data_IF_428528991785
#
_entry.id   IF_428528991785
#
_cell.length_a   1.000
_cell.length_b   1.000
_cell.length_c   1.000
_cell.angle_alpha   90.00
_cell.angle_beta   90.00
_cell.angle_gamma   90.00
#
_symmetry.space_group_name_H-M   'P 1'
#
loop_
_entity.id
_entity.type
_entity.pdbx_description
1 polymer ?
#
# COMPACT_ATOMS: atom_id res chain seq x y z
N UNK A 1 -47.76 -14.30 -50.18
CA UNK A 1 -48.12 -14.16 -48.98
C UNK A 1 -46.57 -14.09 -48.41
N UNK A 2 -46.68 -12.96 -47.87
CA UNK A 2 -45.40 -12.36 -46.87
C UNK A 2 -45.12 -12.91 -45.84
N UNK A 3 -43.54 -13.32 -45.62
CA UNK A 3 -42.97 -12.04 -44.77
C UNK A 3 -41.48 -11.32 -44.62
N UNK A 4 -41.80 -10.53 -44.80
CA UNK A 4 -39.87 -9.64 -44.35
C UNK A 4 -40.10 -9.61 -42.90
N UNK A 5 -38.87 -10.04 -41.87
CA UNK A 5 -38.52 -10.24 -40.56
C UNK A 5 -37.16 -9.06 -40.65
N UNK A 6 -37.77 -8.02 -39.92
CA UNK A 6 -36.51 -7.04 -39.91
C UNK A 6 -35.21 -7.33 -39.31
N UNK A 7 -34.20 -7.32 -39.81
CA UNK A 7 -32.41 -6.91 -38.82
C UNK A 7 -33.11 -6.64 -37.59
N UNK A 8 -32.34 -7.17 -36.60
CA UNK A 8 -32.12 -6.50 -35.08
C UNK A 8 -30.87 -5.55 -35.41
N UNK A 9 -31.06 -4.59 -35.07
CA UNK A 9 -30.10 -3.31 -34.72
C UNK A 9 -30.99 -2.23 -33.59
N UNK A 10 -31.24 -3.07 -32.51
CA UNK A 10 -31.66 -1.51 -31.48
C UNK A 10 -30.22 -0.58 -31.11
N UNK A 11 -29.95 0.13 -32.04
CA UNK A 11 -30.26 1.72 -31.82
C UNK A 11 -29.11 1.47 -31.03
N UNK A 12 -27.72 2.39 -31.05
CA UNK A 12 -26.89 2.63 -30.62
C UNK A 12 -26.71 3.59 -29.48
N UNK A 13 -27.85 4.55 -30.18
CA UNK A 13 -28.30 5.91 -29.32
C UNK A 13 -28.58 5.60 -27.58
N UNK A 14 -28.99 4.70 -27.48
CA UNK A 14 -29.91 4.21 -26.11
C UNK A 14 -28.72 4.66 -25.19
N UNK A 15 -28.20 3.39 -25.61
CA UNK A 15 -26.86 3.46 -25.13
C UNK A 15 -25.50 5.07 -25.01
N UNK A 16 -25.98 5.78 -25.70
CA UNK A 16 -25.04 7.00 -25.73
C UNK A 16 -25.72 7.97 -24.57
N UNK A 17 -27.05 8.24 -24.78
CA UNK A 17 -28.03 9.04 -23.68
C UNK A 17 -27.79 8.48 -22.26
N UNK A 18 -27.55 7.17 -22.02
CA UNK A 18 -26.86 6.51 -20.92
C UNK A 18 -25.79 7.07 -20.66
N UNK A 19 -24.64 7.01 -21.12
CA UNK A 19 -23.24 7.34 -21.23
C UNK A 19 -23.26 9.08 -20.89
N UNK A 20 -23.78 10.13 -21.47
CA UNK A 20 -24.14 11.24 -21.51
C UNK A 20 -24.37 11.04 -20.37
N UNK A 21 -25.68 10.83 -19.52
CA UNK A 21 -26.27 11.35 -18.14
C UNK A 21 -25.14 11.15 -17.10
N UNK A 22 -24.27 9.77 -17.13
CA UNK A 22 -23.19 9.15 -16.25
C UNK A 22 -22.33 10.14 -16.19
N UNK A 23 -21.72 10.78 -17.33
CA UNK A 23 -20.64 11.83 -17.70
C UNK A 23 -21.44 13.26 -17.17
N UNK A 24 -22.48 13.41 -17.32
CA UNK A 24 -23.06 14.86 -16.75
C UNK A 24 -23.03 14.68 -15.15
N UNK A 25 -23.80 13.24 -14.52
CA UNK A 25 -23.70 13.38 -13.06
C UNK A 25 -21.97 13.52 -12.54
N UNK A 26 -20.88 13.15 -13.63
CA UNK A 26 -19.54 12.94 -12.78
C UNK A 26 -18.66 14.29 -13.32
N UNK A 27 -19.27 15.11 -13.93
CA UNK A 27 -18.79 16.62 -14.49
C UNK A 27 -19.34 17.63 -13.83
N UNK A 28 -18.40 17.61 -12.35
CA UNK A 28 -18.80 19.01 -11.75
C UNK A 28 -19.82 19.41 -11.02
N UNK A 29 -21.07 18.76 -10.43
CA UNK A 29 -21.34 19.28 -9.78
C UNK A 29 -19.99 19.99 -8.61
N UNK A 30 -19.29 20.63 -8.64
CA UNK A 30 -18.47 21.37 -7.55
C UNK A 30 -19.63 21.05 -6.41
N UNK A 31 -19.65 19.99 -5.93
CA UNK A 31 -19.93 19.58 -4.27
C UNK A 31 -19.18 20.60 -3.59
N UNK A 32 -20.47 21.68 -3.43
CA UNK A 32 -19.95 23.02 -2.27
C UNK A 32 -20.04 22.27 -0.89
N UNK A 33 -19.81 21.65 -0.60
CA UNK A 33 -19.73 21.05 0.80
C UNK A 33 -19.22 22.20 1.60
N UNK A 34 -20.75 23.11 2.33
CA UNK A 34 -20.03 23.98 3.48
C UNK A 34 -19.88 22.78 4.39
N UNK A 35 -19.41 21.92 4.41
CA UNK A 35 -18.49 21.34 5.67
C UNK A 35 -17.81 22.29 6.40
N UNK A 36 -18.20 23.07 7.56
CA UNK A 36 -16.91 23.94 8.49
C UNK A 36 -16.24 22.37 8.71
N UNK A 37 -14.94 22.89 8.71
CA UNK A 37 -13.37 21.97 8.39
C UNK A 37 -13.86 21.96 10.08
N UNK A 38 -14.27 20.88 11.07
CA UNK A 38 -13.32 21.22 12.20
C UNK A 38 -12.15 21.64 13.02
N UNK A 39 -11.93 21.96 13.94
CA UNK A 39 -10.67 23.02 14.11
C UNK A 39 -9.30 21.73 14.54
N UNK A 40 -9.61 21.08 14.46
CA UNK A 40 -8.86 19.63 14.88
C UNK A 40 -8.65 19.50 12.76
N UNK A 41 -9.14 19.28 11.84
CA UNK A 41 -8.97 18.97 10.56
C UNK A 41 -8.49 20.19 10.13
N UNK A 42 -8.65 22.03 10.52
CA UNK A 42 -7.81 22.58 9.95
C UNK A 42 -6.44 22.54 10.93
N UNK A 43 -6.10 21.81 12.35
CA UNK A 43 -4.84 21.59 12.49
C UNK A 43 -4.08 20.70 11.67
N UNK A 44 -5.00 19.51 11.41
CA UNK A 44 -4.47 19.01 10.85
C UNK A 44 -3.59 18.91 9.55
N UNK A 45 -4.81 19.54 8.47
CA UNK A 45 -4.21 20.25 7.17
C UNK A 45 -2.70 21.60 7.24
N UNK A 46 -2.70 22.50 8.53
CA UNK A 46 -1.75 23.20 8.51
C UNK A 46 -0.18 22.27 8.96
N UNK A 47 -0.57 21.14 9.66
CA UNK A 47 0.47 20.39 10.35
C UNK A 47 1.16 19.41 8.95
N UNK A 48 0.34 19.10 8.05
CA UNK A 48 0.56 17.93 6.64
C UNK A 48 1.19 19.28 5.59
N UNK A 49 0.32 20.51 5.30
CA UNK A 49 1.07 21.01 4.75
C UNK A 49 2.88 21.43 5.19
N UNK A 50 2.22 21.50 6.49
CA UNK A 50 4.32 22.15 7.27
C UNK A 50 4.97 20.75 7.43
N UNK A 51 4.90 19.83 6.83
CA UNK A 51 5.61 18.64 6.81
C UNK A 51 6.99 19.01 6.09
N UNK A 52 7.63 19.68 6.56
CA UNK A 52 9.02 19.90 7.06
C UNK A 52 9.61 18.83 6.90
N UNK A 53 10.76 18.33 5.56
CA UNK A 53 11.48 17.50 5.64
C UNK A 53 12.44 17.80 6.85
N UNK A 54 12.30 17.08 7.86
CA UNK A 54 13.36 16.85 9.37
C UNK A 54 14.87 17.20 8.68
N UNK A 55 15.44 17.94 8.69
CA UNK A 55 17.24 18.34 8.40
C UNK A 55 17.76 17.55 9.57
N UNK A 56 18.89 16.71 9.24
CA UNK A 56 19.65 16.05 10.18
C UNK A 56 20.62 17.53 10.99
N UNK A 57 20.62 17.58 12.05
CA UNK A 57 21.39 18.12 12.33
C UNK A 57 22.65 17.95 12.25
N UNK A 58 23.58 18.88 12.30
CA UNK A 58 24.68 19.43 11.52
C UNK A 58 25.77 18.02 12.03
N UNK A 59 25.78 17.83 13.51
CA UNK A 59 26.95 16.89 13.99
C UNK A 59 25.70 15.40 13.44
N UNK A 60 25.01 15.37 13.15
CA UNK A 60 24.85 13.83 12.13
C UNK A 60 24.82 13.83 10.69
N UNK A 61 24.84 14.47 10.04
CA UNK A 61 25.28 14.55 8.83
C UNK A 61 26.56 13.52 8.27
N UNK A 62 26.93 13.26 8.92
CA UNK A 62 28.16 11.87 8.59
C UNK A 62 27.42 10.80 8.39
N UNK A 63 26.07 10.42 9.18
CA UNK A 63 25.71 9.58 9.71
C UNK A 63 24.58 9.38 8.43
N UNK A 64 24.34 10.68 7.67
CA UNK A 64 22.82 10.36 6.59
C UNK A 64 22.29 9.72 6.24
N UNK A 65 22.75 8.42 5.45
CA UNK A 65 23.23 7.34 4.59
C UNK A 65 22.43 6.30 5.59
N UNK A 66 22.96 6.75 6.87
CA UNK A 66 21.97 5.35 8.07
C UNK A 66 20.57 5.90 7.94
N UNK A 67 20.18 6.68 7.85
CA UNK A 67 19.04 7.89 7.92
C UNK A 67 17.89 7.44 6.51
N UNK A 68 18.54 7.20 5.96
CA UNK A 68 18.16 6.90 4.33
C UNK A 68 17.13 5.33 3.81
N UNK A 69 16.23 5.42 3.51
CA UNK A 69 15.17 3.88 4.04
C UNK A 69 16.10 3.10 3.39
N UNK A 70 16.29 3.59 1.89
CA UNK A 70 16.94 2.24 1.39
C UNK A 70 18.52 1.39 1.93
N UNK A 71 19.10 2.33 2.65
CA UNK A 71 20.41 1.61 3.63
C UNK A 71 19.75 1.54 4.56
N UNK A 72 19.01 1.81 5.47
CA UNK A 72 18.82 1.02 6.28
C UNK A 72 17.80 -0.16 6.54
N UNK A 73 17.52 -0.61 5.03
CA UNK A 73 16.53 -1.59 4.89
C UNK A 73 18.09 -2.93 4.43
N UNK A 74 19.14 -2.34 3.98
CA UNK A 74 20.49 -3.06 3.54
C UNK A 74 20.88 -3.87 5.18
N UNK A 75 21.10 -5.26 4.26
CA UNK A 75 22.05 -5.68 5.60
C UNK A 75 23.34 -5.32 6.10
N UNK A 76 23.90 -5.41 7.22
CA UNK A 76 25.33 -5.31 7.99
C UNK A 76 26.30 -5.86 6.71
N UNK A 77 27.08 -4.90 6.66
CA UNK A 77 28.61 -5.99 5.98
C UNK A 77 28.97 -6.93 7.04
N UNK A 78 30.13 -8.10 6.38
CA UNK A 78 30.05 -8.65 7.43
C UNK A 78 31.44 -8.31 8.58
N UNK A 79 31.02 -8.56 9.65
CA UNK A 79 31.90 -7.98 10.40
C UNK A 79 32.48 -9.43 11.17
N UNK A 80 34.24 -8.98 11.61
CA UNK A 80 35.85 -9.34 12.28
C UNK A 80 35.05 -10.49 13.39
N UNK A 81 33.52 -10.44 13.98
CA UNK A 81 33.30 -10.68 15.19
C UNK A 81 31.99 -11.77 14.86
N UNK A 82 31.55 -11.44 13.40
CA UNK A 82 30.66 -12.73 13.13
C UNK A 82 30.91 -14.00 13.38
N UNK A 83 30.14 -14.72 14.18
CA UNK A 83 30.30 -16.46 14.31
C UNK A 83 29.93 -17.21 13.41
N UNK A 84 30.67 -17.88 12.84
CA UNK A 84 30.40 -18.97 11.84
C UNK A 84 29.75 -19.92 13.03
N UNK A 85 29.18 -20.79 12.17
CA UNK A 85 28.74 -22.05 13.05
C UNK A 85 29.06 -23.51 11.92
N UNK A 86 30.17 -23.43 12.62
CA UNK A 86 31.16 -24.80 12.29
C UNK A 86 30.14 -26.12 12.00
N UNK A 87 29.88 -26.70 10.95
CA UNK A 87 29.23 -28.47 10.84
C UNK A 87 30.03 -29.15 11.09
N UNK A 88 29.98 -30.26 11.72
CA UNK A 88 30.77 -31.52 11.87
C UNK A 88 30.14 -31.96 10.20
N UNK A 89 31.08 -33.00 9.48
CA UNK A 89 31.25 -34.02 8.45
C UNK A 89 30.63 -34.84 8.83
N UNK A 90 29.60 -34.88 7.48
CA UNK A 90 28.43 -35.76 7.44
C UNK A 90 26.90 -34.95 8.42
N UNK A 91 27.26 -33.90 9.14
CA UNK A 91 25.58 -33.09 9.12
C UNK A 91 25.19 -33.54 8.46
N UNK A 92 23.49 -33.94 8.68
CA UNK A 92 22.44 -33.94 7.90
C UNK A 92 21.22 -32.50 8.57
N UNK A 93 21.03 -31.92 7.95
CA UNK A 93 19.61 -30.73 9.14
C UNK A 93 18.63 -31.81 8.61
N UNK A 94 18.24 -31.77 10.48
CA UNK A 94 17.14 -31.76 10.25
C UNK A 94 15.97 -30.98 10.84
N UNK A 95 14.50 -30.96 10.20
CA UNK A 95 13.64 -30.22 10.09
C UNK A 95 12.67 -30.89 11.43
N UNK A 96 12.74 -30.86 12.64
CA UNK A 96 11.73 -31.15 13.31
C UNK A 96 10.34 -30.71 13.43
N UNK A 97 9.43 -31.14 14.12
CA UNK A 97 8.28 -31.27 13.94
C UNK A 97 7.91 -30.25 14.85
N UNK A 98 6.81 -28.49 14.66
CA UNK A 98 6.59 -27.85 15.50
C UNK A 98 5.78 -28.23 16.56
N UNK A 99 5.95 -28.33 17.74
CA UNK A 99 4.59 -28.80 18.57
C UNK A 99 4.05 -27.55 19.29
N UNK A 100 2.89 -27.61 18.79
CA UNK A 100 2.12 -26.36 19.64
C UNK A 100 1.40 -26.54 21.03
N UNK A 101 2.48 -25.22 21.24
CA UNK A 101 2.51 -24.58 22.89
C UNK A 101 1.05 -23.91 23.39
N UNK A 102 0.05 -24.60 23.08
CA UNK A 102 -1.14 -24.37 23.94
C UNK A 102 -2.21 -23.34 22.71
N UNK A 103 -3.29 -23.16 23.10
CA UNK A 103 -4.30 -22.02 22.13
C UNK A 103 -4.55 -20.82 21.73
N UNK A 104 -3.72 -20.07 22.85
CA UNK A 104 -3.66 -18.84 22.66
C UNK A 104 -3.28 -17.93 21.39
N UNK A 105 -2.46 -18.86 20.46
CA UNK A 105 -1.53 -17.70 19.60
C UNK A 105 -1.24 -18.81 18.03
N UNK A 106 -2.62 -19.34 17.38
CA UNK A 106 -2.18 -20.20 16.56
C UNK A 106 -3.09 -19.99 15.98
N UNK A 107 -4.13 -18.47 15.51
CA UNK A 107 -5.08 -17.78 14.41
C UNK A 107 -4.38 -16.96 13.78
N UNK A 108 -3.33 -17.18 13.01
CA UNK A 108 -2.25 -16.56 11.98
C UNK A 108 -1.54 -17.64 10.88
N UNK A 109 -1.89 -19.14 11.18
CA UNK A 109 -1.30 -19.46 9.40
C UNK A 109 -2.27 -20.21 8.58
N UNK A 110 -2.95 -18.56 8.28
CA UNK A 110 -3.49 -19.48 7.13
C UNK A 110 -2.53 -18.43 6.00
N UNK A 111 -2.10 -19.29 5.02
CA UNK A 111 -1.94 -19.11 3.36
C UNK A 111 -2.64 -19.70 2.52
#
# INVERSE_FOLDING_TARGET
MAWTGLTGLQNTNDNQELLIRYLQATEEDDLWIRAKTSISQELEHKHRKEEKKTELPKEYEEWKDTFDKKASERFPGPRPWDHEIKLKDGFIPKVEKLYPLLSISLNLARF
#
